data_IF_907237611296
#
_entry.id   IF_907237611296
#
_cell.length_a   1.000
_cell.length_b   1.000
_cell.length_c   1.000
_cell.angle_alpha   90.00
_cell.angle_beta   90.00
_cell.angle_gamma   90.00
#
_symmetry.space_group_name_H-M   'P 1'
#
loop_
_entity.id
_entity.type
_entity.pdbx_description
1 polymer ?
#
# COMPACT_ATOMS: atom_id res chain seq x y z
N UNK A 1 -18.05 48.05 66.33
CA UNK A 1 -17.28 47.41 66.47
C UNK A 1 -16.63 46.43 65.92
N UNK A 2 -15.54 47.02 65.50
CA UNK A 2 -14.82 45.75 64.59
C UNK A 2 -15.12 44.63 63.54
N UNK A 3 -14.68 45.03 62.24
CA UNK A 3 -13.39 44.92 61.69
C UNK A 3 -12.73 43.78 61.96
N UNK A 4 -12.61 42.89 60.78
CA UNK A 4 -10.99 42.23 60.06
C UNK A 4 -11.66 41.82 58.75
N UNK A 5 -10.52 42.26 58.01
CA UNK A 5 -10.23 41.76 57.17
C UNK A 5 -9.55 40.78 56.60
N UNK A 6 -9.77 39.72 56.05
CA UNK A 6 -8.67 38.76 56.01
C UNK A 6 -7.44 38.76 54.97
N UNK A 7 -6.49 38.82 55.37
CA UNK A 7 -5.26 39.67 54.39
C UNK A 7 -4.79 38.08 52.86
N UNK A 8 -4.54 38.77 52.08
CA UNK A 8 -4.15 37.99 50.89
C UNK A 8 -3.39 37.30 50.99
N UNK A 9 -2.82 36.14 51.64
CA UNK A 9 -1.51 35.48 50.98
C UNK A 9 -0.67 35.91 49.83
N UNK A 10 0.47 36.70 49.91
CA UNK A 10 0.65 37.24 48.25
C UNK A 10 1.99 35.70 47.93
N UNK A 11 1.45 35.12 47.00
CA UNK A 11 2.35 33.82 46.33
C UNK A 11 3.56 34.58 46.30
N UNK A 12 4.86 34.58 46.30
CA UNK A 12 5.94 34.81 45.55
C UNK A 12 6.26 34.06 44.58
N UNK A 13 5.83 35.67 43.74
CA UNK A 13 6.81 35.69 42.30
C UNK A 13 7.74 35.13 41.98
N UNK A 14 7.91 33.89 41.33
CA UNK A 14 9.14 33.27 41.03
C UNK A 14 9.31 33.41 39.15
N UNK A 15 10.40 34.70 39.38
CA UNK A 15 11.18 35.25 38.53
C UNK A 15 11.07 34.06 37.16
N UNK A 16 10.17 34.16 36.10
CA UNK A 16 10.62 33.84 35.43
C UNK A 16 11.71 33.47 34.46
N UNK A 17 12.64 32.23 35.14
CA UNK A 17 14.04 31.32 34.12
C UNK A 17 13.18 32.10 32.84
N UNK A 18 14.50 32.67 31.76
CA UNK A 18 14.31 33.15 30.65
C UNK A 18 14.04 31.58 29.94
N UNK A 19 13.79 31.29 29.04
CA UNK A 19 13.05 30.65 27.83
C UNK A 19 14.78 29.97 27.12
N UNK A 20 15.20 29.45 27.97
CA UNK A 20 16.29 28.50 27.25
C UNK A 20 15.98 27.88 26.00
N UNK A 21 16.98 28.69 24.89
CA UNK A 21 16.54 28.23 23.46
C UNK A 21 16.55 26.81 23.51
N UNK A 22 15.77 26.59 22.87
CA UNK A 22 15.84 24.52 22.68
C UNK A 22 16.91 24.44 21.68
N UNK A 23 18.20 24.09 21.90
CA UNK A 23 19.25 23.36 21.72
C UNK A 23 18.64 22.26 20.76
N UNK A 24 19.11 22.47 19.48
CA UNK A 24 18.70 22.20 18.23
C UNK A 24 19.04 20.21 18.61
N UNK A 25 18.26 19.56 18.88
CA UNK A 25 18.78 18.43 19.21
C UNK A 25 19.19 17.58 17.79
N UNK A 26 20.16 17.63 17.51
CA UNK A 26 21.11 16.72 16.25
C UNK A 26 20.18 15.64 16.42
N UNK A 27 18.91 15.38 15.55
CA UNK A 27 18.73 13.86 15.38
C UNK A 27 19.39 13.43 14.31
N UNK A 28 20.12 12.55 15.46
CA UNK A 28 21.21 11.22 14.99
C UNK A 28 20.25 10.43 13.64
N UNK A 29 20.86 10.29 12.66
CA UNK A 29 20.00 9.17 11.32
C UNK A 29 20.03 8.26 11.82
N UNK A 30 18.73 7.29 11.78
CA UNK A 30 18.16 6.31 12.15
C UNK A 30 17.05 5.77 11.36
N UNK A 31 17.64 4.27 10.98
CA UNK A 31 17.23 3.78 9.87
C UNK A 31 15.81 2.99 10.09
N UNK A 32 15.56 3.11 11.27
CA UNK A 32 14.53 2.28 12.15
C UNK A 32 13.12 3.02 11.61
N UNK A 33 12.70 4.47 11.45
CA UNK A 33 11.27 4.58 11.48
C UNK A 33 11.19 4.62 9.68
N UNK A 34 12.38 4.31 8.64
CA UNK A 34 12.41 4.16 7.61
C UNK A 34 11.64 3.15 7.08
N UNK A 35 12.77 2.10 8.02
CA UNK A 35 11.94 0.27 7.64
C UNK A 35 10.69 0.02 8.25
N UNK A 36 9.99 1.37 9.29
CA UNK A 36 8.65 1.20 9.84
C UNK A 36 8.14 1.93 8.45
N UNK A 37 8.74 2.73 7.64
CA UNK A 37 7.50 3.60 7.15
C UNK A 37 6.96 2.46 5.75
N UNK A 38 8.20 1.74 5.33
CA UNK A 38 8.21 0.86 3.99
C UNK A 38 7.26 -0.62 4.40
N UNK A 39 6.99 -0.42 5.96
CA UNK A 39 6.41 -1.75 6.39
C UNK A 39 6.98 -3.23 6.21
N UNK A 40 8.34 -2.91 6.16
CA UNK A 40 9.17 -4.42 6.24
C UNK A 40 8.87 -4.94 7.36
N UNK A 41 8.76 -4.82 8.79
CA UNK A 41 8.52 -5.07 9.91
C UNK A 41 7.07 -6.10 9.88
N UNK A 42 6.39 -5.96 9.23
CA UNK A 42 5.18 -6.16 9.06
C UNK A 42 4.66 -6.77 7.39
N UNK A 43 5.09 -8.51 7.39
CA UNK A 43 5.35 -9.13 6.27
C UNK A 43 3.61 -9.55 5.73
N UNK A 44 2.88 -9.62 6.60
CA UNK A 44 1.03 -10.37 6.57
C UNK A 44 0.66 -9.54 4.89
N UNK A 45 0.79 -8.23 5.13
CA UNK A 45 0.16 -7.01 3.50
C UNK A 45 1.48 -7.28 2.66
N UNK A 46 2.19 -8.19 2.56
CA UNK A 46 3.41 -8.61 1.14
C UNK A 46 1.94 -9.52 0.67
N UNK A 47 2.29 -10.56 1.35
CA UNK A 47 1.16 -11.78 1.15
C UNK A 47 0.27 -11.50 0.06
N UNK A 48 -0.61 -10.46 0.58
CA UNK A 48 -1.82 -9.45 -0.37
C UNK A 48 -1.18 -9.42 -1.77
N UNK A 49 0.15 -8.49 -1.50
CA UNK A 49 0.48 -7.95 -2.96
C UNK A 49 1.16 -9.24 -3.78
N UNK A 50 1.91 -10.16 -3.17
CA UNK A 50 2.29 -11.67 -4.03
C UNK A 50 1.48 -12.24 -4.56
N UNK A 51 0.49 -12.79 -4.09
CA UNK A 51 -0.17 -13.76 -4.26
C UNK A 51 -0.99 -13.68 -5.56
N UNK A 52 -1.37 -12.45 -6.29
CA UNK A 52 -1.87 -12.17 -7.50
C UNK A 52 -0.43 -12.31 -8.77
N UNK A 53 0.66 -12.25 -8.05
CA UNK A 53 1.93 -12.45 -9.32
C UNK A 53 1.96 -14.02 -9.27
N UNK A 54 1.80 -14.47 -8.08
CA UNK A 54 2.15 -15.97 -8.19
C UNK A 54 1.47 -16.89 -9.10
N UNK A 55 -0.15 -16.78 -8.29
CA UNK A 55 -1.08 -17.23 -8.89
C UNK A 55 -1.20 -16.61 -10.13
N UNK A 56 -1.55 -15.44 -10.85
CA UNK A 56 -1.36 -15.01 -12.35
C UNK A 56 -0.56 -15.44 -13.12
N UNK A 57 0.61 -15.54 -12.73
CA UNK A 57 1.66 -16.12 -13.52
C UNK A 57 1.30 -17.73 -13.76
N UNK A 58 1.48 -18.53 -12.51
CA UNK A 58 0.87 -20.16 -12.57
C UNK A 58 -0.26 -20.91 -13.42
N UNK A 59 -1.45 -19.33 -13.44
CA UNK A 59 -2.52 -20.03 -14.43
C UNK A 59 -1.98 -19.12 -15.41
N UNK A 60 -1.33 -18.56 -15.89
CA UNK A 60 -0.99 -17.71 -17.16
C UNK A 60 0.22 -19.26 -18.15
N UNK A 61 0.87 -19.97 -17.33
CA UNK A 61 1.85 -20.58 -17.65
C UNK A 61 0.80 -21.86 -18.58
N UNK A 62 -0.71 -22.29 -16.58
CA UNK A 62 -1.04 -23.25 -17.13
C UNK A 62 -2.14 -23.37 -18.19
N UNK A 63 -2.22 -22.33 -18.71
CA UNK A 63 -3.51 -21.94 -19.98
C UNK A 63 -2.64 -21.90 -21.10
N UNK A 64 -1.10 -21.46 -21.02
CA UNK A 64 -0.52 -21.93 -22.55
C UNK A 64 0.53 -22.83 -22.35
N UNK A 65 1.71 -23.32 -21.85
CA UNK A 65 1.68 -24.41 -21.77
C UNK A 65 2.66 -24.65 -20.50
N UNK A 66 1.98 -26.04 -19.85
CA UNK A 66 2.37 -26.20 -18.25
C UNK A 66 3.79 -26.79 -18.49
N UNK A 67 4.62 -27.04 -19.30
CA UNK A 67 6.07 -27.40 -19.38
C UNK A 67 6.71 -26.95 -20.06
N UNK A 68 6.58 -25.41 -20.04
CA UNK A 68 7.05 -24.40 -20.98
C UNK A 68 8.22 -23.86 -20.12
N UNK A 69 7.97 -23.71 -19.02
CA UNK A 69 9.06 -23.60 -18.03
C UNK A 69 10.49 -24.41 -17.51
N UNK A 70 11.51 -24.18 -17.11
CA UNK A 70 12.18 -24.91 -16.95
C UNK A 70 12.36 -24.36 -14.94
N UNK A 71 12.47 -25.54 -14.39
CA UNK A 71 12.44 -25.15 -12.89
C UNK A 71 13.63 -23.54 -12.78
N UNK A 72 14.28 -23.81 -13.17
CA UNK A 72 15.41 -22.53 -13.37
C UNK A 72 14.85 -21.22 -13.65
N UNK A 73 14.51 -21.39 -14.80
CA UNK A 73 13.30 -19.89 -15.00
C UNK A 73 12.12 -19.45 -14.26
N UNK A 74 11.80 -20.57 -13.59
CA UNK A 74 10.73 -20.35 -12.99
C UNK A 74 10.78 -19.67 -11.71
N UNK A 75 12.06 -20.16 -10.86
CA UNK A 75 12.48 -19.73 -9.79
C UNK A 75 13.42 -18.78 -9.64
N UNK A 76 13.85 -18.00 -11.06
CA UNK A 76 14.28 -16.64 -11.11
C UNK A 76 12.57 -15.40 -11.31
N UNK A 77 12.22 -15.92 -12.04
CA UNK A 77 10.81 -15.06 -11.92
C UNK A 77 9.87 -15.05 -10.67
N UNK A 78 9.52 -16.36 -9.85
CA UNK A 78 9.17 -15.78 -8.69
C UNK A 78 9.90 -14.90 -8.15
N UNK A 79 11.43 -15.15 -8.06
CA UNK A 79 12.29 -13.93 -6.87
C UNK A 79 12.07 -12.62 -7.75
N UNK A 80 12.10 -12.80 -8.95
CA UNK A 80 11.40 -11.27 -9.45
C UNK A 80 10.99 -10.36 -8.74
N UNK A 81 9.51 -11.46 -8.88
CA UNK A 81 8.08 -11.34 -8.42
C UNK A 81 8.23 -10.60 -7.39
N UNK A 82 9.07 -11.62 -6.01
CA UNK A 82 8.88 -11.06 -4.88
C UNK A 82 9.50 -9.79 -4.56
N UNK A 83 10.25 -9.95 -4.95
CA UNK A 83 11.08 -8.40 -5.15
C UNK A 83 9.95 -6.70 -5.53
N UNK A 84 9.24 -7.74 -6.59
CA UNK A 84 8.69 -6.39 -7.20
C UNK A 84 6.99 -6.42 -6.28
N UNK A 85 6.87 -7.14 -5.57
CA UNK A 85 5.82 -7.09 -4.39
C UNK A 85 6.49 -6.49 -3.50
N UNK A 86 7.50 -6.73 -3.82
CA UNK A 86 8.64 -6.20 -1.56
C UNK A 86 7.88 -4.92 -1.81
N UNK A 87 8.97 -4.10 -3.59
CA UNK A 87 9.45 -2.62 -3.73
C UNK A 87 7.85 -1.95 -3.96
N UNK A 88 6.79 -2.34 -4.47
CA UNK A 88 5.69 -2.11 -4.75
C UNK A 88 4.72 -1.85 -3.86
N UNK A 89 4.72 -2.69 -2.49
CA UNK A 89 3.85 -2.81 -1.33
C UNK A 89 4.35 -1.70 -0.73
N UNK A 90 5.92 -1.25 -0.35
CA UNK A 90 6.40 -0.44 0.46
C UNK A 90 6.11 1.14 -0.20
N UNK A 91 6.55 1.14 -1.48
CA UNK A 91 6.14 2.11 -2.35
C UNK A 91 4.80 2.74 -1.73
N UNK A 92 3.90 1.77 -2.16
CA UNK A 92 2.64 2.37 -1.98
C UNK A 92 2.73 2.32 -0.37
N UNK A 93 3.37 1.91 0.38
CA UNK A 93 3.15 1.94 2.00
C UNK A 93 3.36 3.83 2.24
N UNK A 94 4.37 4.25 2.00
CA UNK A 94 5.10 5.61 1.92
C UNK A 94 4.48 6.30 1.27
N UNK A 95 3.73 6.03 -0.03
CA UNK A 95 2.90 6.99 -0.95
C UNK A 95 1.74 7.64 0.43
N UNK A 96 0.73 6.40 0.97
CA UNK A 96 -0.14 6.34 1.73
C UNK A 96 0.02 7.19 2.72
N UNK A 97 1.15 7.15 3.57
CA UNK A 97 1.27 7.43 4.66
C UNK A 97 1.65 9.17 4.73
N UNK A 98 2.06 9.27 3.62
CA UNK A 98 2.32 10.92 2.90
C UNK A 98 0.93 11.43 2.76
N UNK A 99 -0.16 10.83 1.91
CA UNK A 99 -1.42 11.33 1.47
C UNK A 99 -2.18 11.60 3.05
N UNK A 100 -1.73 10.57 3.74
CA UNK A 100 -2.82 10.30 5.08
C UNK A 100 -2.37 10.60 6.25
N UNK A 101 -1.18 11.55 6.15
CA UNK A 101 0.02 12.13 7.32
C UNK A 101 -1.04 12.61 8.71
N UNK A 102 -2.00 13.55 8.18
CA UNK A 102 -2.94 14.56 9.09
C UNK A 102 -4.49 13.36 10.03
N UNK A 103 -4.57 12.82 8.95
CA UNK A 103 -5.77 11.53 9.10
C UNK A 103 -4.97 10.58 10.40
N UNK A 104 -4.03 10.13 9.94
CA UNK A 104 -3.28 8.60 10.62
C UNK A 104 -2.96 9.94 12.40
N UNK A 105 -2.84 11.19 12.46
CA UNK A 105 -2.30 11.87 13.85
C UNK A 105 -3.73 11.87 14.83
N UNK A 106 -4.62 11.39 13.71
CA UNK A 106 -5.65 11.47 14.47
C UNK A 106 -6.62 10.04 15.01
N UNK A 107 -6.11 9.26 14.30
CA UNK A 107 -6.25 7.73 14.65
C UNK A 107 -5.61 7.37 15.56
N UNK A 108 -5.92 6.24 16.45
CA UNK A 108 -5.52 5.61 18.03
C UNK A 108 -3.78 4.72 17.06
N UNK A 109 -4.86 3.85 16.43
CA UNK A 109 -4.17 2.92 15.67
C UNK A 109 -2.87 3.69 14.85
N UNK A 110 -3.43 4.45 14.17
CA UNK A 110 -2.21 4.92 13.02
C UNK A 110 -1.22 6.25 13.47
N UNK A 111 -1.89 7.02 14.27
CA UNK A 111 -0.49 7.71 15.51
C UNK A 111 0.46 7.25 16.12
N UNK A 112 0.83 6.10 15.90
CA UNK A 112 2.25 5.58 16.29
C UNK A 112 3.10 5.78 14.61
N UNK A 113 2.80 5.90 13.74
CA UNK A 113 3.38 5.57 12.73
C UNK A 113 4.36 6.61 12.37
N UNK A 114 5.53 6.38 11.44
CA UNK A 114 6.73 7.38 11.37
C UNK A 114 6.72 8.64 11.38
N UNK A 115 5.68 8.95 9.83
CA UNK A 115 5.66 10.03 9.70
C UNK A 115 4.42 11.35 10.49
N UNK A 116 3.25 9.76 11.19
CA UNK A 116 2.34 10.54 11.91
C UNK A 116 3.13 10.92 13.19
N UNK A 117 4.05 10.67 13.65
CA UNK A 117 4.50 10.70 14.78
C UNK A 117 6.03 11.78 14.52
N UNK A 118 6.04 12.19 13.26
CA UNK A 118 7.44 12.81 13.12
C UNK A 118 8.13 12.41 13.41
N UNK A 119 8.42 10.80 13.58
CA UNK A 119 10.42 10.20 13.61
C UNK A 119 10.49 10.37 12.31
N UNK A 120 9.94 10.93 10.87
CA UNK A 120 10.63 10.95 10.10
C UNK A 120 9.97 12.64 8.93
N UNK A 121 10.39 13.49 8.46
CA UNK A 121 9.79 13.92 7.78
C UNK A 121 9.42 14.44 6.20
N UNK A 122 8.27 14.69 6.07
CA UNK A 122 7.67 14.47 4.75
C UNK A 122 8.38 14.55 3.40
N UNK A 123 9.39 15.55 3.62
CA UNK A 123 10.48 15.47 2.41
C UNK A 123 11.17 14.38 2.04
N UNK A 124 11.65 13.68 3.15
CA UNK A 124 12.08 12.29 3.61
C UNK A 124 11.86 11.14 3.00
N UNK A 125 10.09 10.96 3.46
CA UNK A 125 9.24 10.13 3.19
C UNK A 125 8.85 10.35 1.76
N UNK A 126 8.72 11.32 1.39
CA UNK A 126 8.98 11.43 -0.13
C UNK A 126 9.77 11.15 -1.26
N UNK A 127 11.48 11.09 -0.51
CA UNK A 127 12.19 10.81 -1.23
C UNK A 127 12.33 9.51 -1.16
N UNK A 128 11.87 9.02 -0.53
CA UNK A 128 11.93 7.60 -0.21
C UNK A 128 10.73 6.36 -1.04
N UNK A 129 9.69 7.35 -1.17
CA UNK A 129 8.90 6.97 -2.29
C UNK A 129 9.37 7.24 -3.55
N UNK A 130 9.95 8.54 -4.13
CA UNK A 130 10.62 8.20 -5.16
C UNK A 130 11.96 7.12 -5.70
N UNK A 131 13.14 7.37 -4.68
CA UNK A 131 13.28 6.07 -5.19
C UNK A 131 12.33 4.77 -4.50
N UNK A 132 11.85 4.33 -4.13
CA UNK A 132 10.84 2.65 -4.78
C UNK A 132 10.66 2.99 -5.50
N UNK A 133 9.87 4.10 -6.54
CA UNK A 133 9.74 4.14 -7.41
C UNK A 133 10.29 3.80 -8.70
N UNK A 134 11.35 4.33 -8.54
CA UNK A 134 13.00 4.16 -9.72
C UNK A 134 13.41 2.77 -9.11
N UNK A 135 13.31 2.44 -8.46
CA UNK A 135 13.92 0.67 -8.04
C UNK A 135 12.60 -0.35 -8.76
N UNK A 136 11.80 -0.07 -8.80
CA UNK A 136 10.60 -0.69 -8.94
C UNK A 136 10.29 -0.98 -10.75
N UNK A 137 10.95 0.37 -11.34
CA UNK A 137 10.58 0.13 -12.31
C UNK A 137 11.67 0.25 -13.07
N UNK A 138 12.90 0.37 -12.73
CA UNK A 138 14.28 -0.24 -13.30
C UNK A 138 14.26 -1.88 -12.80
N UNK A 139 13.77 -2.40 -11.82
CA UNK A 139 13.74 -4.13 -11.83
C UNK A 139 13.01 -4.42 -12.80
N UNK A 140 12.10 -3.87 -13.34
CA UNK A 140 11.00 -4.51 -14.05
C UNK A 140 11.56 -4.34 -15.51
N UNK A 141 11.85 -2.93 -15.84
CA UNK A 141 12.53 -2.83 -17.17
C UNK A 141 13.75 -3.68 -17.66
N UNK A 142 14.65 -3.92 -16.36
CA UNK A 142 15.76 -4.43 -16.46
C UNK A 142 15.29 -6.01 -16.77
N UNK A 143 14.39 -6.79 -16.34
CA UNK A 143 14.01 -7.81 -15.96
C UNK A 143 13.08 -8.41 -16.88
N UNK A 144 12.45 -7.90 -17.11
CA UNK A 144 10.92 -8.13 -17.62
C UNK A 144 10.35 -7.50 -18.93
N UNK A 145 9.70 -8.20 -19.72
CA UNK A 145 9.19 -7.53 -20.86
C UNK A 145 9.09 -6.25 -20.93
N UNK A 146 8.82 -5.37 -22.09
CA UNK A 146 8.55 -3.61 -22.22
C UNK A 146 7.07 -3.43 -21.72
N UNK A 147 5.95 -4.86 -22.16
CA UNK A 147 4.57 -4.64 -21.68
C UNK A 147 5.08 -5.26 -20.45
N UNK A 148 5.30 -5.58 -19.54
CA UNK A 148 5.10 -5.21 -18.31
C UNK A 148 5.53 -4.08 -17.51
N UNK A 149 6.12 -3.04 -18.16
CA UNK A 149 6.78 -2.09 -17.62
C UNK A 149 5.46 -1.35 -17.58
N UNK A 150 5.26 -1.01 -18.65
CA UNK A 150 3.21 -0.56 -19.50
C UNK A 150 2.29 -1.04 -18.09
N UNK A 151 2.10 -2.43 -17.54
CA UNK A 151 1.46 -2.71 -16.49
C UNK A 151 1.69 -1.94 -14.94
N UNK A 152 3.30 -2.21 -15.41
CA UNK A 152 3.47 -1.64 -13.95
C UNK A 152 3.70 0.23 -13.93
N UNK A 153 3.56 0.71 -14.68
CA UNK A 153 3.05 1.89 -14.89
C UNK A 153 1.63 2.50 -14.48
N UNK A 154 1.16 1.45 -15.03
CA UNK A 154 -0.47 1.43 -14.74
C UNK A 154 -0.99 1.57 -13.65
N UNK A 155 -0.38 0.38 -12.96
CA UNK A 155 -0.49 -0.19 -11.60
C UNK A 155 -0.43 0.57 -10.21
N UNK A 156 1.29 1.90 -10.83
CA UNK A 156 1.50 2.88 -10.25
C UNK A 156 0.42 3.95 -9.98
N UNK A 157 0.25 4.40 -11.45
CA UNK A 157 -1.02 5.31 -11.92
C UNK A 157 -1.99 5.19 -10.12
N UNK A 158 -3.00 3.89 -10.59
CA UNK A 158 -3.75 3.18 -9.99
C UNK A 158 -2.97 3.31 -8.20
N UNK A 159 -2.28 3.29 -7.85
CA UNK A 159 -1.69 3.28 -6.69
C UNK A 159 -1.48 4.65 -6.00
N UNK A 160 -1.11 5.57 -6.96
CA UNK A 160 -1.24 7.02 -6.58
C UNK A 160 -2.39 7.75 -6.08
N UNK A 161 -3.52 7.48 -6.75
CA UNK A 161 -4.65 7.84 -6.79
C UNK A 161 -5.38 7.04 -5.51
N UNK A 162 -5.02 6.05 -5.00
CA UNK A 162 -5.76 5.06 -3.95
C UNK A 162 -6.33 5.97 -2.62
N UNK A 163 -5.46 6.08 -1.98
CA UNK A 163 -5.32 6.68 -1.19
C UNK A 163 -6.56 7.89 -1.25
N UNK A 164 -6.41 8.51 -2.05
CA UNK A 164 -7.60 9.32 -1.97
C UNK A 164 -9.18 9.09 -2.20
N UNK A 165 -9.36 8.09 -2.81
CA UNK A 165 -10.49 7.44 -2.66
C UNK A 165 -11.51 7.64 -1.41
N UNK A 166 -10.76 7.31 -0.35
CA UNK A 166 -11.18 6.88 0.71
C UNK A 166 -12.24 8.55 1.29
N UNK A 167 -11.35 9.83 0.65
CA UNK A 167 -12.09 11.11 0.23
C UNK A 167 -13.45 11.55 -0.19
N UNK A 168 -13.61 10.49 -1.33
CA UNK A 168 -14.47 10.64 -2.42
C UNK A 168 -15.73 9.56 -2.81
N UNK A 169 -15.12 8.46 -2.04
CA UNK A 169 -16.38 7.53 -2.48
C UNK A 169 -16.57 6.23 -1.21
N UNK A 170 -17.51 5.58 -1.14
CA UNK A 170 -17.49 4.74 0.20
C UNK A 170 -16.62 3.20 -0.12
N UNK A 171 -16.16 3.33 -1.38
CA UNK A 171 -15.29 1.92 -2.17
C UNK A 171 -14.10 1.82 -2.62
N UNK A 172 -13.09 2.47 -1.64
CA UNK A 172 -11.49 2.93 -1.78
C UNK A 172 -11.07 0.96 -1.92
N UNK A 173 -11.82 0.28 -0.81
CA UNK A 173 -11.19 -1.26 -1.02
C UNK A 173 -11.08 -2.00 -2.85
N UNK A 174 -12.57 -1.13 -3.45
CA UNK A 174 -12.56 -1.77 -4.86
C UNK A 174 -11.46 -0.67 -5.27
N UNK A 175 -10.60 -0.05 -5.60
CA UNK A 175 -9.69 0.77 -6.06
C UNK A 175 -8.21 -0.24 -5.56
N UNK A 176 -7.91 -0.26 -4.77
CA UNK A 176 -7.05 -1.12 -4.43
C UNK A 176 -7.16 -2.20 -5.00
N UNK A 177 -8.25 -2.92 -4.48
CA UNK A 177 -8.32 -4.39 -5.47
C UNK A 177 -8.53 -4.44 -6.68
N UNK A 178 -8.70 -3.56 -7.65
CA UNK A 178 -8.34 -3.37 -8.66
C UNK A 178 -7.05 -2.68 -9.51
N UNK A 179 -6.57 -2.10 -8.15
CA UNK A 179 -4.94 -1.98 -8.55
C UNK A 179 -4.03 -2.93 -8.68
N UNK A 180 -4.11 -4.02 -7.15
CA UNK A 180 -3.33 -5.21 -7.04
C UNK A 180 -3.46 -6.11 -8.01
N UNK A 181 -4.98 -6.63 -8.18
CA UNK A 181 -5.19 -7.71 -9.18
C UNK A 181 -4.59 -7.60 -10.03
N UNK A 182 -4.45 -6.06 -11.02
CA UNK A 182 -4.21 -5.73 -12.29
C UNK A 182 -2.63 -6.55 -12.64
N UNK A 183 -1.92 -7.11 -11.48
CA UNK A 183 -0.48 -8.05 -11.50
C UNK A 183 -0.59 -9.26 -12.38
N UNK A 184 -2.00 -9.59 -12.26
CA UNK A 184 -2.07 -10.32 -13.28
C UNK A 184 -2.30 -10.17 -14.61
N UNK A 185 -2.49 -9.31 -15.55
CA UNK A 185 -1.42 -8.74 -16.40
C UNK A 185 0.01 -8.72 -16.61
N UNK A 186 0.28 -8.10 -15.94
CA UNK A 186 1.41 -7.93 -15.85
C UNK A 186 2.82 -9.07 -15.64
N UNK A 187 1.90 -10.45 -15.28
CA UNK A 187 2.63 -11.32 -15.12
C UNK A 187 2.24 -12.48 -16.40
N UNK A 188 1.17 -11.96 -17.47
CA UNK A 188 0.73 -12.80 -18.71
C UNK A 188 1.81 -12.25 -19.45
N UNK A 189 2.28 -10.80 -19.42
CA UNK A 189 3.32 -10.37 -20.82
C UNK A 189 4.72 -11.20 -20.49
N UNK A 190 4.52 -11.58 -18.97
CA UNK A 190 6.13 -12.43 -19.35
C UNK A 190 5.86 -14.18 -19.93
N UNK A 191 4.95 -14.43 -20.07
CA UNK A 191 3.98 -15.73 -20.68
C UNK A 191 4.63 -15.60 -21.96
N UNK A 192 3.93 -14.54 -22.65
CA UNK A 192 3.74 -14.54 -24.16
C UNK A 192 4.35 -13.30 -24.58
N UNK A 193 5.06 -12.38 -24.16
CA UNK A 193 5.66 -11.82 -24.92
C UNK A 193 7.78 -12.24 -24.26
N UNK A 194 8.16 -11.30 -24.93
CA UNK A 194 10.08 -11.15 -24.99
C UNK A 194 10.74 -12.42 -24.78
N UNK A 195 11.46 -12.73 -23.99
CA UNK A 195 12.52 -13.82 -23.99
C UNK A 195 12.21 -14.91 -23.21
N UNK A 196 11.25 -15.07 -22.59
CA UNK A 196 10.60 -16.13 -21.62
C UNK A 196 8.89 -16.20 -22.51
N UNK A 197 8.65 -15.82 -23.68
CA UNK A 197 7.79 -16.15 -24.32
C UNK A 197 7.65 -17.79 -24.35
N UNK A 198 6.61 -18.16 -24.44
CA UNK A 198 6.20 -20.03 -24.93
C UNK A 198 5.53 -19.82 -26.19
N UNK A 199 5.63 -20.78 -26.57
CA UNK A 199 4.82 -21.15 -28.07
C UNK A 199 3.75 -21.16 -27.29
N UNK A 200 2.55 -20.15 -28.13
CA UNK A 200 1.16 -20.23 -27.96
C UNK A 200 0.25 -21.40 -28.37
N UNK A 201 0.84 -22.55 -27.90
CA UNK A 201 0.29 -24.09 -28.34
C UNK A 201 -0.76 -23.74 -26.93
N UNK A 202 -1.57 -23.21 -27.25
CA UNK A 202 -2.56 -23.14 -25.76
C UNK A 202 -3.52 -23.79 -25.30
N UNK A 203 -3.35 -25.05 -24.61
CA UNK A 203 -4.95 -25.91 -24.10
C UNK A 203 -5.73 -24.93 -24.58
N UNK A 204 -5.96 -23.58 -23.89
CA UNK A 204 -7.16 -22.64 -24.30
C UNK A 204 -6.90 -21.98 -25.59
N UNK A 205 -7.21 -21.98 -26.84
CA UNK A 205 -7.73 -21.20 -27.78
C UNK A 205 -7.02 -20.17 -27.60
N UNK A 206 -6.17 -19.20 -28.04
CA UNK A 206 -5.71 -17.74 -28.21
C UNK A 206 -6.78 -17.03 -28.36
N UNK A 207 -8.15 -17.61 -28.80
CA UNK A 207 -9.21 -16.45 -28.89
C UNK A 207 -9.62 -16.49 -27.58
N UNK A 208 -9.41 -17.54 -26.67
CA UNK A 208 -10.55 -17.39 -25.49
C UNK A 208 -9.12 -17.40 -24.75
N UNK A 209 -7.95 -16.58 -24.82
CA UNK A 209 -7.04 -16.45 -23.48
C UNK A 209 -7.53 -15.27 -22.95
N UNK A 210 -8.25 -14.23 -23.62
CA UNK A 210 -8.32 -12.55 -23.32
C UNK A 210 -9.36 -12.73 -21.97
N UNK A 211 -10.18 -13.82 -22.24
CA UNK A 211 -11.32 -13.85 -21.24
C UNK A 211 -10.96 -14.94 -20.22
N UNK A 212 -9.74 -15.88 -20.40
CA UNK A 212 -9.36 -16.88 -19.51
C UNK A 212 -8.42 -15.77 -18.18
N UNK A 213 -7.84 -15.13 -18.31
CA UNK A 213 -7.08 -13.63 -17.85
C UNK A 213 -7.58 -12.79 -17.49
N UNK A 214 -8.82 -12.40 -18.17
CA UNK A 214 -9.91 -10.86 -17.37
C UNK A 214 -10.42 -11.94 -16.48
N UNK A 215 -10.89 -13.51 -16.58
CA UNK A 215 -11.42 -14.35 -15.29
C UNK A 215 -10.62 -14.50 -13.78
N UNK A 216 -9.68 -14.38 -14.08
CA UNK A 216 -8.68 -14.26 -13.29
C UNK A 216 -8.46 -13.06 -12.59
N UNK A 217 -8.11 -12.03 -13.48
CA UNK A 217 -8.09 -10.76 -12.60
C UNK A 217 -9.22 -10.28 -12.08
N UNK A 218 -10.98 -10.59 -12.52
CA UNK A 218 -11.77 -10.47 -11.68
C UNK A 218 -11.55 -11.36 -10.87
N UNK A 219 -11.05 -12.64 -10.58
CA UNK A 219 -11.32 -13.39 -9.12
C UNK A 219 -10.07 -12.84 -8.17
N UNK A 220 -9.37 -12.39 -8.69
CA UNK A 220 -7.94 -11.52 -7.71
C UNK A 220 -8.47 -10.59 -7.22
N UNK A 221 -9.16 -9.54 -8.62
CA UNK A 221 -9.96 -8.15 -7.43
C UNK A 221 -11.15 -8.36 -6.25
N UNK A 222 -11.61 -9.57 -6.94
CA UNK A 222 -12.79 -9.46 -5.31
C UNK A 222 -12.40 -10.49 -4.51
N UNK A 223 -11.13 -11.48 -4.76
CA UNK A 223 -10.66 -11.89 -3.61
C UNK A 223 -10.36 -10.49 -2.22
N UNK A 224 -9.07 -9.54 -3.03
CA UNK A 224 -8.63 -8.63 -2.63
C UNK A 224 -9.70 -7.67 -1.86
N UNK A 225 -10.98 -7.71 -2.74
CA UNK A 225 -11.75 -6.17 -2.20
C UNK A 225 -12.12 -7.06 -0.77
N UNK A 226 -12.48 -8.20 -1.14
CA UNK A 226 -13.09 -8.88 0.34
C UNK A 226 -12.43 -9.28 1.58
N UNK A 227 -11.24 -9.11 1.24
CA UNK A 227 -10.02 -9.48 2.43
C UNK A 227 -9.50 -7.90 2.94
N UNK A 228 -9.73 -6.54 2.05
CA UNK A 228 -9.81 -5.54 2.72
C UNK A 228 -10.45 -5.23 2.98
N UNK A 229 -12.08 -5.43 2.77
CA UNK A 229 -12.89 -5.19 3.34
C UNK A 229 -12.98 -5.94 5.11
N UNK A 230 -12.31 -7.10 5.29
CA UNK A 230 -12.33 -7.25 6.31
C UNK A 230 -11.87 -6.67 7.31
N UNK A 231 -11.05 -6.49 7.10
CA UNK A 231 -9.72 -5.24 7.63
C UNK A 231 -10.46 -4.14 7.66
N UNK A 232 -11.12 -3.55 6.84
CA UNK A 232 -12.22 -2.47 6.95
C UNK A 232 -13.26 -2.49 8.41
N UNK A 233 -13.85 -3.69 8.37
CA UNK A 233 -14.47 -3.79 9.58
C UNK A 233 -13.99 -3.48 10.56
N UNK A 234 -12.38 -3.41 11.18
CA UNK A 234 -12.42 -3.20 12.42
C UNK A 234 -11.49 -1.84 12.33
N UNK A 235 -12.07 -1.07 11.35
CA UNK A 235 -11.49 0.27 11.21
C UNK A 235 -12.69 1.24 11.38
N UNK A 236 -14.09 0.57 11.52
CA UNK A 236 -15.10 1.43 11.19
C UNK A 236 -15.37 2.81 12.09
N UNK A 237 -15.21 2.25 13.61
CA UNK A 237 -15.29 3.39 14.70
C UNK A 237 -14.25 4.19 14.16
N UNK A 238 -13.35 4.30 13.94
CA UNK A 238 -11.98 5.04 13.17
C UNK A 238 -12.47 6.02 12.47
N UNK A 239 -12.72 5.47 11.18
CA UNK A 239 -13.14 5.56 9.61
C UNK A 239 -14.58 6.90 9.90
N UNK A 240 -15.42 6.59 10.61
CA UNK A 240 -16.51 7.44 10.81
C UNK A 240 -15.89 8.48 11.97
N UNK A 241 -15.11 8.57 12.69
CA UNK A 241 -14.32 9.88 13.18
C UNK A 241 -13.98 10.63 12.85
N UNK A 242 -13.04 9.98 11.53
CA UNK A 242 -12.09 10.82 10.59
C UNK A 242 -13.48 11.16 9.57
N UNK A 243 -14.68 10.84 9.78
CA UNK A 243 -14.90 11.31 7.89
C UNK A 243 -14.55 10.96 6.37
N UNK A 244 -14.10 9.24 6.78
CA UNK A 244 -13.60 8.70 5.70
C UNK A 244 -14.81 7.87 5.20
N UNK A 245 -14.22 6.91 3.73
CA UNK A 245 -15.88 6.32 3.08
C UNK A 245 -14.84 5.31 3.28
N UNK A 246 -16.05 3.83 3.72
CA UNK A 246 -15.13 2.56 3.45
C UNK A 246 -16.73 1.47 2.52
N UNK A 247 -16.37 0.29 2.47
CA UNK A 247 -17.04 -0.53 1.80
C UNK A 247 -17.45 -0.81 3.15
N UNK A 248 -16.85 -1.57 4.30
CA UNK A 248 -17.96 -1.66 5.77
C UNK A 248 -18.27 -0.90 5.94
N UNK A 249 -18.48 0.40 6.08
CA UNK A 249 -19.18 1.44 6.35
C UNK A 249 -20.58 1.00 5.69
N UNK A 250 -20.62 1.36 3.98
CA UNK A 250 -21.73 0.99 2.90
C UNK A 250 -22.44 -0.19 3.29
N UNK A 251 -21.41 -1.31 3.76
CA UNK A 251 -22.21 -2.73 4.04
C UNK A 251 -23.17 -2.58 5.55
N UNK A 252 -22.31 -1.77 6.56
CA UNK A 252 -23.11 -1.46 7.64
C UNK A 252 -24.67 -0.13 7.61
N UNK A 253 -24.04 0.41 6.97
CA UNK A 253 -25.34 1.05 6.54
C UNK A 253 -26.65 0.72 5.87
N UNK A 254 -26.75 -0.38 5.18
CA UNK A 254 -27.68 -0.67 4.15
C UNK A 254 -28.04 -2.05 4.92
N UNK A 255 -27.45 -2.42 6.41
CA UNK A 255 -28.22 -3.34 6.70
C UNK A 255 -29.06 -2.63 7.54
N UNK A 256 -28.79 -1.72 8.39
CA UNK A 256 -29.35 -1.21 9.51
C UNK A 256 -30.40 0.25 8.86
N UNK A 257 -30.37 0.33 7.51
CA UNK A 257 -31.10 0.69 6.88
C UNK A 257 -33.07 0.09 6.63
N UNK A 258 -32.46 -1.24 6.77
CA UNK A 258 -33.76 -2.41 6.90
C UNK A 258 -34.56 -2.49 7.86
#
# INVERSE_FOLDING_TARGET
MSTQYTLVETVPTKLASSPSTPKSAVRNFSWGPYLELVRLSKPAGLLGVIFPYVIGFLYSVNVTNPTAFSPSTCGRLIVIFILDSLIFRSWGCAWNDVVDQDLDRQVLRCRKRPLARGAISTPDALATTLVLAILRHGLIYSTLPVRASQHALLTSLLGLIYPFMKRICNFPQLCLATGVGWAVFLVDTVVVDGPYATDVTSNVSIRNRPKAILAMYACQTLFNMTYDTIYAFQDIQDDLKAGVGSLAIACVKMHTEQ
#
